data_IF_786749127292
#
_entry.id   IF_786749127292
#
_cell.length_a   1.000
_cell.length_b   1.000
_cell.length_c   1.000
_cell.angle_alpha   90.00
_cell.angle_beta   90.00
_cell.angle_gamma   90.00
#
_symmetry.space_group_name_H-M   'P 1'
#
loop_
_entity.id
_entity.type
_entity.pdbx_description
1 polymer ?
#
# COMPACT_ATOMS: atom_id res chain seq x y z
N UNK A 1 24.67 16.18 16.01
CA UNK A 1 23.42 16.12 14.97
C UNK A 1 23.81 14.94 13.82
N UNK A 2 23.25 13.48 14.44
CA UNK A 2 23.15 11.86 13.55
C UNK A 2 21.77 12.16 12.82
N UNK A 3 22.20 11.43 11.42
CA UNK A 3 20.76 11.81 10.56
C UNK A 3 20.95 9.68 10.60
N UNK A 4 19.82 9.18 10.75
CA UNK A 4 19.74 7.70 10.31
C UNK A 4 18.47 7.73 9.38
N UNK A 5 19.48 7.29 8.25
CA UNK A 5 18.39 6.85 7.28
C UNK A 5 18.17 5.66 7.32
N UNK A 6 16.92 5.19 6.66
CA UNK A 6 16.28 3.69 6.87
C UNK A 6 15.73 3.58 5.39
N UNK A 7 16.13 2.93 4.86
CA UNK A 7 15.64 2.18 3.44
C UNK A 7 15.00 0.91 3.74
N UNK A 8 13.53 1.35 4.06
CA UNK A 8 12.55 0.09 4.47
C UNK A 8 11.85 -0.83 3.60
N UNK A 9 12.51 -2.22 3.57
CA UNK A 9 11.81 -3.28 2.47
C UNK A 9 10.73 -4.34 3.40
N UNK A 10 10.49 -5.02 2.90
CA UNK A 10 9.50 -6.45 3.29
C UNK A 10 9.84 -6.84 4.38
N UNK A 11 10.79 -7.27 4.57
CA UNK A 11 11.38 -8.17 5.95
C UNK A 11 12.84 -7.61 6.53
N UNK A 12 13.29 -7.03 5.90
CA UNK A 12 14.71 -6.16 6.10
C UNK A 12 14.75 -4.45 5.57
N UNK A 13 15.31 -4.09 6.22
CA UNK A 13 16.04 -2.79 6.11
C UNK A 13 16.87 -2.67 5.99
N UNK A 14 17.58 -1.82 5.45
CA UNK A 14 19.54 -1.21 4.82
C UNK A 14 19.33 0.28 5.82
N UNK A 15 20.52 0.60 6.59
CA UNK A 15 20.63 1.24 7.75
C UNK A 15 21.26 2.34 7.35
N UNK A 16 22.19 3.54 7.23
CA UNK A 16 23.14 4.28 7.32
C UNK A 16 23.26 5.17 8.40
N UNK A 17 24.26 5.73 8.98
CA UNK A 17 24.02 7.04 10.27
C UNK A 17 25.08 7.33 9.29
N UNK A 18 24.94 9.37 9.08
CA UNK A 18 25.72 10.28 9.09
C UNK A 18 25.77 10.92 9.56
N UNK A 19 26.51 12.20 10.11
CA UNK A 19 26.77 13.33 10.05
C UNK A 19 27.20 14.57 9.45
N UNK A 20 26.84 15.59 9.97
CA UNK A 20 27.36 16.77 8.96
C UNK A 20 28.70 16.81 8.09
N UNK A 21 28.76 17.63 6.69
CA UNK A 21 29.82 17.54 6.14
C UNK A 21 30.11 16.20 5.84
N UNK A 22 28.94 15.20 5.60
CA UNK A 22 29.36 13.79 4.92
C UNK A 22 30.22 12.63 6.02
N UNK A 23 30.29 12.88 6.78
CA UNK A 23 31.08 11.99 8.11
C UNK A 23 29.74 10.55 7.93
N UNK A 24 30.63 9.31 7.54
CA UNK A 24 30.22 8.47 7.77
C UNK A 24 30.29 7.76 9.07
N UNK A 25 29.10 7.53 10.39
CA UNK A 25 29.30 7.36 11.53
C UNK A 25 29.50 5.92 11.17
N UNK A 26 28.04 5.30 10.61
CA UNK A 26 27.61 3.78 10.49
C UNK A 26 28.07 3.77 8.62
N UNK A 27 28.95 2.58 8.01
CA UNK A 27 28.63 2.29 6.71
C UNK A 27 27.53 1.51 6.42
N UNK A 28 26.58 1.73 5.54
CA UNK A 28 25.08 1.20 5.23
C UNK A 28 25.07 -0.29 5.90
N UNK A 29 24.62 -0.69 6.40
CA UNK A 29 24.52 -2.31 6.95
C UNK A 29 23.04 -2.76 7.15
N UNK A 30 22.81 -4.17 7.20
CA UNK A 30 21.23 -4.53 6.77
C UNK A 30 20.69 -5.16 7.70
N UNK A 31 19.60 -4.50 8.46
CA UNK A 31 18.96 -4.97 9.66
C UNK A 31 17.95 -6.06 9.14
N UNK A 32 17.02 -6.90 9.77
CA UNK A 32 16.23 -7.84 9.47
C UNK A 32 14.84 -7.29 10.27
N UNK A 33 13.67 -7.50 10.16
CA UNK A 33 12.58 -6.78 11.30
C UNK A 33 12.61 -7.83 12.49
N UNK A 34 13.19 -8.21 12.83
CA UNK A 34 13.25 -9.02 13.97
C UNK A 34 13.48 -8.81 15.48
N UNK A 35 13.32 -8.33 16.54
CA UNK A 35 12.80 -8.38 17.80
C UNK A 35 14.71 -8.08 18.42
N UNK A 36 15.01 -9.17 18.21
CA UNK A 36 16.38 -8.72 18.47
C UNK A 36 17.27 -7.75 17.53
N UNK A 37 17.29 -8.08 15.92
CA UNK A 37 17.79 -6.78 15.07
C UNK A 37 17.33 -5.03 15.55
N UNK A 38 16.04 -5.26 15.85
CA UNK A 38 15.34 -3.94 16.09
C UNK A 38 16.29 -3.48 17.18
N UNK A 39 16.46 -4.29 18.59
CA UNK A 39 16.65 -3.60 19.71
C UNK A 39 17.89 -3.72 19.45
N UNK A 40 19.14 -3.82 19.26
CA UNK A 40 20.50 -4.02 18.62
C UNK A 40 20.42 -2.45 17.75
N UNK A 41 19.85 -1.79 16.93
CA UNK A 41 19.58 -0.80 15.71
C UNK A 41 19.33 -0.20 17.13
N UNK A 42 18.54 -0.19 17.76
CA UNK A 42 17.97 0.84 18.99
C UNK A 42 19.36 1.50 19.91
N UNK A 43 20.06 0.41 20.87
CA UNK A 43 21.61 0.53 21.31
C UNK A 43 22.24 1.46 20.53
N UNK A 44 22.52 0.77 18.95
CA UNK A 44 23.56 1.54 18.39
C UNK A 44 23.33 3.01 18.41
N UNK A 45 22.21 3.40 17.65
CA UNK A 45 21.55 4.29 18.07
C UNK A 45 21.76 5.56 19.25
N UNK A 46 21.59 4.63 20.30
CA UNK A 46 21.69 5.44 21.70
C UNK A 46 22.95 5.74 22.07
N UNK A 47 23.91 4.64 21.26
CA UNK A 47 25.54 4.68 21.69
C UNK A 47 25.87 6.15 20.78
N UNK A 48 25.41 6.14 19.78
CA UNK A 48 26.13 7.71 18.95
C UNK A 48 25.83 9.19 19.95
N UNK A 49 27.09 9.90 20.52
CA UNK A 49 26.96 10.63 20.99
C UNK A 49 25.84 12.10 20.05
N UNK A 50 25.58 12.66 20.72
CA UNK A 50 24.64 13.85 20.50
C UNK A 50 23.36 13.33 19.99
N UNK A 51 22.02 14.41 19.76
CA UNK A 51 21.10 14.36 18.90
C UNK A 51 21.01 13.37 17.18
N UNK A 52 20.28 12.40 17.68
CA UNK A 52 19.95 11.39 17.04
C UNK A 52 18.68 11.80 16.18
N UNK A 53 18.55 11.48 14.58
CA UNK A 53 17.06 11.77 14.29
C UNK A 53 17.18 10.85 12.63
N UNK A 54 16.33 9.86 12.59
CA UNK A 54 16.05 8.57 12.31
C UNK A 54 14.63 9.42 10.97
N UNK A 55 15.32 9.19 9.89
CA UNK A 55 14.45 9.05 8.74
C UNK A 55 14.08 8.21 7.70
N UNK A 56 12.79 7.77 7.50
CA UNK A 56 12.50 6.74 6.65
C UNK A 56 11.98 6.78 5.66
N UNK A 57 11.76 6.41 4.19
CA UNK A 57 10.62 7.05 3.07
C UNK A 57 8.62 6.03 3.84
N UNK A 58 7.79 6.41 3.73
CA UNK A 58 7.02 6.26 4.34
C UNK A 58 6.17 5.40 2.62
N UNK A 59 6.93 4.60 2.64
CA UNK A 59 6.30 3.36 1.37
C UNK A 59 5.54 2.13 2.18
N UNK A 60 4.51 2.11 1.38
CA UNK A 60 3.58 0.63 1.93
C UNK A 60 3.62 0.72 3.22
N UNK A 61 3.58 -1.06 4.02
CA UNK A 61 2.98 -0.41 5.74
C UNK A 61 4.13 -0.86 6.56
N UNK A 62 5.39 -1.53 5.51
CA UNK A 62 6.55 -1.89 6.05
C UNK A 62 7.12 -0.89 7.63
N UNK A 63 7.50 0.00 6.83
CA UNK A 63 7.63 1.68 7.62
C UNK A 63 6.78 1.66 9.50
N UNK A 64 5.63 1.60 9.04
CA UNK A 64 4.89 1.65 10.00
C UNK A 64 5.13 0.85 11.63
N UNK A 65 5.33 -0.45 11.67
CA UNK A 65 5.87 -1.28 12.44
C UNK A 65 7.39 -0.65 12.80
N UNK A 66 8.12 -0.81 12.03
CA UNK A 66 9.80 -0.42 12.30
C UNK A 66 9.60 1.40 12.70
N UNK A 67 8.58 1.91 12.75
CA UNK A 67 8.50 3.27 12.98
C UNK A 67 7.72 3.35 14.27
N UNK A 68 6.84 2.40 14.54
CA UNK A 68 6.36 2.87 16.23
C UNK A 68 7.53 2.04 17.05
N UNK A 69 8.00 0.89 16.84
CA UNK A 69 9.19 0.07 17.85
C UNK A 69 10.16 1.35 18.27
N UNK A 70 10.45 2.07 17.29
CA UNK A 70 11.75 3.30 17.58
C UNK A 70 11.06 4.51 18.12
N UNK A 71 9.62 4.85 18.20
CA UNK A 71 9.24 6.06 18.86
C UNK A 71 8.85 5.08 20.06
N UNK A 72 8.39 4.41 20.72
CA UNK A 72 8.53 3.61 21.72
C UNK A 72 10.33 3.11 22.67
N UNK A 73 10.80 3.36 22.07
CA UNK A 73 12.10 3.68 22.36
C UNK A 73 12.81 4.82 22.60
N UNK A 74 11.39 6.27 22.77
CA UNK A 74 11.99 7.44 22.71
C UNK A 74 12.48 7.90 22.04
N UNK A 75 12.88 7.46 20.90
CA UNK A 75 13.64 7.83 19.43
C UNK A 75 12.94 9.03 18.78
N UNK A 76 13.90 10.08 18.07
CA UNK A 76 13.25 11.06 16.85
C UNK A 76 13.07 10.23 15.85
N UNK A 77 11.44 10.00 15.42
CA UNK A 77 11.67 9.07 14.03
C UNK A 77 10.88 10.28 13.11
N UNK A 78 10.89 9.75 11.44
CA UNK A 78 10.11 11.24 10.64
C UNK A 78 10.16 10.18 9.40
N UNK A 79 8.69 9.90 9.36
CA UNK A 79 8.28 8.99 7.97
C UNK A 79 8.01 10.53 6.58
N UNK A 80 8.59 10.21 5.55
CA UNK A 80 8.74 10.91 4.35
C UNK A 80 8.47 10.40 3.14
N UNK A 81 7.26 11.62 2.35
CA UNK A 81 7.00 11.30 0.94
C UNK A 81 8.24 10.56 0.22
N UNK A 82 8.25 9.27 -0.48
CA UNK A 82 9.49 8.81 -1.32
C UNK A 82 9.71 9.80 -2.31
N UNK A 83 8.57 10.59 -2.99
CA UNK A 83 8.76 12.34 -3.55
C UNK A 83 10.00 12.82 -3.43
N UNK A 84 9.84 13.37 -2.34
CA UNK A 84 10.36 14.57 -1.63
C UNK A 84 12.08 14.00 -1.61
N UNK A 85 12.54 12.72 -1.10
CA UNK A 85 13.38 12.16 -1.54
C UNK A 85 14.26 11.62 -2.48
N UNK A 86 13.32 11.34 -3.88
CA UNK A 86 13.97 11.07 -4.60
C UNK A 86 14.22 12.62 -5.24
N UNK A 87 13.20 13.48 -5.62
CA UNK A 87 13.55 14.58 -6.22
C UNK A 87 15.12 15.61 -5.59
N UNK A 88 15.49 15.20 -4.16
CA UNK A 88 16.37 15.54 -3.51
C UNK A 88 17.68 15.67 -4.10
N UNK A 89 17.76 14.60 -5.49
CA UNK A 89 19.46 14.24 -5.27
C UNK A 89 19.25 13.53 -6.59
N UNK A 90 18.35 14.68 -7.50
CA UNK A 90 18.59 14.67 -8.85
C UNK A 90 19.75 15.14 -9.99
N UNK A 91 20.77 15.89 -9.73
CA UNK A 91 22.04 16.31 -10.11
C UNK A 91 23.36 15.19 -10.34
N UNK A 92 22.67 13.52 -9.50
CA UNK A 92 24.20 12.86 -10.09
C UNK A 92 23.64 12.45 -11.42
N UNK A 93 24.68 12.21 -11.99
CA UNK A 93 24.47 11.48 -13.39
C UNK A 93 25.16 10.07 -13.41
N UNK A 94 25.30 9.85 -12.25
CA UNK A 94 25.69 7.66 -12.26
C UNK A 94 24.12 7.76 -11.01
N UNK A 95 23.35 7.29 -11.38
CA UNK A 95 22.29 6.10 -10.65
C UNK A 95 22.87 4.98 -10.45
N UNK A 96 23.48 4.90 -9.51
CA UNK A 96 24.07 3.70 -8.95
C UNK A 96 22.66 3.08 -7.66
N UNK A 97 22.13 2.45 -8.79
CA UNK A 97 20.75 2.17 -7.47
C UNK A 97 20.88 1.05 -6.80
N UNK A 98 21.07 0.60 -5.56
CA UNK A 98 21.15 0.16 -4.45
C UNK A 98 20.57 0.90 -3.10
N UNK A 99 20.00 -0.61 -2.40
CA UNK A 99 19.28 -0.11 -1.36
C UNK A 99 20.81 0.75 -0.15
N UNK A 100 21.78 0.69 -0.21
CA UNK A 100 22.85 1.17 0.83
C UNK A 100 22.91 2.28 -0.34
N UNK A 101 23.19 2.58 -1.30
CA UNK A 101 22.69 4.16 -1.88
C UNK A 101 21.36 4.92 -1.30
N UNK A 102 20.09 4.16 -1.15
CA UNK A 102 19.42 4.72 -1.12
C UNK A 102 18.84 5.23 0.41
N UNK A 103 19.48 4.44 1.26
CA UNK A 103 19.93 5.31 2.50
C UNK A 103 20.76 5.75 3.26
N UNK A 104 21.84 6.03 2.62
CA UNK A 104 22.17 7.07 2.67
C UNK A 104 22.27 8.37 2.02
N UNK A 105 21.61 8.38 1.01
CA UNK A 105 20.76 9.33 0.51
C UNK A 105 19.44 10.14 1.43
N UNK A 106 18.87 8.45 1.91
CA UNK A 106 17.58 9.38 3.23
C UNK A 106 18.61 10.31 4.12
N UNK A 107 19.31 9.86 4.74
CA UNK A 107 20.50 10.14 6.02
C UNK A 107 20.86 11.79 5.29
N UNK A 108 21.21 11.73 3.92
CA UNK A 108 21.64 13.36 3.56
C UNK A 108 20.43 13.92 3.34
N UNK A 109 19.15 13.56 3.20
CA UNK A 109 18.29 14.41 3.11
C UNK A 109 17.79 14.66 4.44
N UNK A 110 18.10 14.10 5.42
CA UNK A 110 17.86 14.51 6.87
C UNK A 110 18.40 15.51 7.43
N UNK A 111 19.90 15.08 7.21
CA UNK A 111 20.65 16.61 7.44
C UNK A 111 20.44 18.00 6.82
N UNK A 112 19.57 17.34 5.24
CA UNK A 112 19.94 19.04 5.15
C UNK A 112 18.39 19.64 5.35
N UNK A 113 17.43 18.59 5.76
CA UNK A 113 16.20 18.80 6.17
C UNK A 113 16.25 19.18 7.81
N UNK A 114 16.73 19.16 8.24
CA UNK A 114 16.94 18.75 9.85
C UNK A 114 15.88 19.42 10.96
N UNK A 115 15.43 21.06 10.38
CA UNK A 115 14.77 21.76 11.14
C UNK A 115 13.61 21.47 11.01
N UNK A 116 13.28 20.63 9.52
CA UNK A 116 11.93 20.93 8.56
C UNK A 116 11.26 19.49 9.09
N UNK A 117 12.30 18.40 9.74
CA UNK A 117 11.32 17.31 9.83
C UNK A 117 10.67 16.92 10.57
N UNK A 118 9.67 16.50 10.49
CA UNK A 118 8.34 16.55 11.44
C UNK A 118 8.21 15.17 12.23
N UNK A 119 8.25 15.27 13.33
CA UNK A 119 8.27 14.11 14.42
C UNK A 119 7.00 13.18 13.48
N UNK A 120 6.78 11.38 13.54
CA UNK A 120 6.18 10.71 13.64
C UNK A 120 5.22 10.29 14.34
N UNK A 121 3.88 10.76 13.98
CA UNK A 121 2.95 10.65 14.91
C UNK A 121 2.02 9.25 14.82
N UNK A 122 1.80 8.65 15.56
CA UNK A 122 1.43 7.11 15.46
C UNK A 122 -0.42 7.85 15.31
N UNK A 123 -0.76 7.15 14.32
CA UNK A 123 -2.02 7.05 13.99
C UNK A 123 -2.94 6.40 15.02
N UNK A 124 -3.98 7.00 15.77
CA UNK A 124 -5.08 6.44 16.54
C UNK A 124 -5.36 5.05 15.70
N UNK A 125 -5.12 3.64 16.25
CA UNK A 125 -5.91 2.78 16.72
C UNK A 125 -7.29 2.79 15.39
N UNK A 126 -8.14 3.38 16.06
CA UNK A 126 -9.20 3.54 14.96
C UNK A 126 -8.98 3.99 13.66
N UNK A 127 -8.68 4.72 13.55
CA UNK A 127 -8.14 5.28 12.09
C UNK A 127 -7.19 4.42 11.36
N UNK A 128 -6.05 3.96 11.64
CA UNK A 128 -5.27 2.83 11.40
C UNK A 128 -6.63 1.56 10.92
N UNK A 129 -7.67 0.80 11.54
CA UNK A 129 -8.68 0.19 11.23
C UNK A 129 -9.58 0.85 10.19
N UNK A 130 -10.03 2.03 10.01
CA UNK A 130 -10.94 2.82 9.10
C UNK A 130 -9.88 2.53 8.13
N UNK A 131 -8.58 3.44 7.96
CA UNK A 131 -8.01 3.22 6.59
C UNK A 131 -7.66 1.52 5.85
N UNK A 132 -7.77 0.53 6.81
CA UNK A 132 -7.35 -0.45 6.77
C UNK A 132 -8.66 -1.33 5.81
N UNK A 133 -9.75 -1.11 6.26
CA UNK A 133 -11.05 -1.11 5.53
C UNK A 133 -11.66 -0.26 4.99
N UNK A 134 -11.34 0.53 4.53
CA UNK A 134 -11.96 1.49 3.50
C UNK A 134 -10.70 0.84 2.12
N UNK A 135 -9.53 0.38 2.32
CA UNK A 135 -8.31 -0.13 1.46
C UNK A 135 -8.84 -1.17 0.84
N UNK A 136 -9.33 -2.19 2.22
CA UNK A 136 -10.26 -3.50 1.67
C UNK A 136 -11.46 -3.86 0.44
N UNK A 137 -12.55 -2.53 1.03
CA UNK A 137 -13.76 -2.07 0.31
C UNK A 137 -13.30 -1.88 -1.33
N UNK A 138 -11.97 -1.06 -1.42
CA UNK A 138 -11.92 -0.33 -2.45
C UNK A 138 -11.55 -1.87 -3.23
N UNK A 139 -10.61 -3.11 -3.02
CA UNK A 139 -10.07 -3.95 -3.22
C UNK A 139 -11.13 -4.79 -4.04
N UNK A 140 -12.41 -4.70 -3.35
CA UNK A 140 -13.28 -5.80 -3.53
C UNK A 140 -14.11 -5.08 -4.33
N UNK A 141 -14.68 -3.75 -4.21
CA UNK A 141 -14.99 -3.13 -5.24
C UNK A 141 -14.69 -2.80 -6.90
N UNK A 142 -12.95 -3.11 -6.49
CA UNK A 142 -12.43 -3.26 -8.18
C UNK A 142 -12.62 -4.84 -8.60
N UNK A 143 -12.49 -5.92 -8.02
CA UNK A 143 -12.57 -7.21 -8.13
C UNK A 143 -14.19 -7.46 -8.75
N UNK A 144 -15.42 -6.88 -7.79
CA UNK A 144 -16.34 -6.80 -8.30
C UNK A 144 -16.85 -6.61 -10.07
N UNK A 145 -16.06 -5.44 -9.88
CA UNK A 145 -16.07 -4.45 -11.20
C UNK A 145 -15.74 -5.60 -12.62
N UNK A 146 -14.60 -6.25 -12.34
CA UNK A 146 -13.62 -6.65 -13.32
C UNK A 146 -14.49 -8.07 -13.31
N UNK A 147 -14.82 -8.92 -12.62
CA UNK A 147 -16.06 -9.98 -12.55
C UNK A 147 -17.01 -9.83 -13.50
N UNK A 148 -17.84 -8.66 -12.99
CA UNK A 148 -19.12 -8.19 -13.60
C UNK A 148 -18.77 -8.09 -15.31
N UNK A 149 -17.48 -7.25 -15.93
CA UNK A 149 -17.22 -6.91 -17.34
C UNK A 149 -16.61 -8.29 -17.49
N UNK A 150 -16.37 -8.89 -17.00
CA UNK A 150 -15.70 -10.70 -17.71
C UNK A 150 -17.11 -11.78 -17.49
N UNK A 151 -18.21 -11.06 -17.12
CA UNK A 151 -19.32 -11.94 -17.08
C UNK A 151 -19.75 -11.37 -18.35
N UNK A 152 -20.10 -10.06 -18.46
CA UNK A 152 -20.66 -9.79 -19.59
C UNK A 152 -20.09 -10.10 -20.95
N UNK A 153 -18.66 -9.61 -21.11
CA UNK A 153 -17.87 -10.37 -21.94
C UNK A 153 -18.36 -11.93 -22.49
N UNK A 154 -18.37 -12.49 -21.23
CA UNK A 154 -19.11 -14.51 -21.79
C UNK A 154 -20.11 -14.09 -22.40
N UNK A 155 -21.28 -13.47 -21.91
CA UNK A 155 -22.55 -13.74 -22.38
C UNK A 155 -22.69 -13.04 -23.43
N UNK A 156 -22.01 -12.55 -24.05
CA UNK A 156 -21.93 -11.35 -25.08
C UNK A 156 -21.74 -12.24 -26.36
N UNK A 157 -21.20 -13.50 -25.99
CA UNK A 157 -20.83 -14.63 -27.13
C UNK A 157 -22.31 -15.44 -27.44
N UNK A 158 -22.87 -16.03 -26.08
CA UNK A 158 -23.72 -16.81 -25.95
C UNK A 158 -25.54 -16.15 -25.99
N UNK A 159 -25.78 -14.70 -25.35
CA UNK A 159 -26.69 -13.53 -25.22
C UNK A 159 -26.42 -12.44 -25.14
N UNK A 160 -26.09 -11.95 -26.16
CA UNK A 160 -25.47 -10.43 -26.42
C UNK A 160 -27.03 -9.38 -25.83
N UNK A 161 -26.17 -8.31 -24.77
CA UNK A 161 -26.99 -7.27 -24.47
C UNK A 161 -28.13 -8.13 -23.15
N UNK A 162 -27.98 -9.17 -22.75
CA UNK A 162 -28.52 -9.37 -21.48
C UNK A 162 -28.67 -8.36 -20.41
N UNK A 163 -27.50 -7.83 -20.11
CA UNK A 163 -27.56 -7.00 -18.97
C UNK A 163 -27.92 -6.14 -18.91
N UNK A 164 -28.41 -5.51 -20.63
CA UNK A 164 -29.44 -4.19 -20.69
C UNK A 164 -30.84 -4.10 -20.54
N UNK A 165 -31.34 -5.09 -20.30
CA UNK A 165 -32.60 -5.85 -20.14
C UNK A 165 -33.46 -5.64 -19.05
N UNK A 166 -32.68 -5.24 -18.12
CA UNK A 166 -33.33 -5.00 -16.36
C UNK A 166 -32.27 -3.73 -15.99
N UNK A 167 -33.58 -2.79 -16.56
CA UNK A 167 -33.05 -1.33 -16.28
C UNK A 167 -33.33 -0.82 -14.05
N UNK A 168 -33.11 -2.02 -13.48
CA UNK A 168 -33.35 -1.91 -12.05
C UNK A 168 -31.91 -1.63 -11.53
N UNK A 169 -32.02 -0.93 -10.15
CA UNK A 169 -30.77 -0.76 -9.70
C UNK A 169 -30.24 -2.22 -8.75
N UNK A 170 -29.04 -2.23 -8.22
CA UNK A 170 -28.93 -3.54 -7.48
C UNK A 170 -29.53 -3.49 -5.94
N UNK A 171 -29.81 -5.05 -5.81
CA UNK A 171 -30.71 -4.91 -4.64
C UNK A 171 -30.29 -5.04 -3.42
N UNK A 172 -30.46 -4.51 -2.33
CA UNK A 172 -30.14 -4.34 -0.92
C UNK A 172 -28.58 -5.28 -0.46
N UNK A 173 -28.70 -6.13 -1.06
CA UNK A 173 -27.78 -7.41 -0.87
C UNK A 173 -26.60 -7.53 -1.90
N UNK A 174 -26.78 -6.16 -2.76
CA UNK A 174 -25.53 -6.04 -4.09
C UNK A 174 -26.21 -6.89 -5.04
N UNK A 175 -26.76 -8.18 -5.04
CA UNK A 175 -27.17 -8.28 -6.19
C UNK A 175 -28.03 -8.04 -7.59
N UNK A 176 -27.86 -8.85 -8.63
CA UNK A 176 -28.41 -7.79 -9.77
C UNK A 176 -29.45 -8.74 -10.71
N UNK A 177 -30.19 -8.31 -11.08
CA UNK A 177 -31.57 -9.45 -11.90
C UNK A 177 -31.09 -9.99 -12.53
N UNK A 178 -30.45 -9.13 -13.75
CA UNK A 178 -30.12 -9.54 -15.15
C UNK A 178 -28.85 -10.57 -14.61
N UNK A 179 -27.94 -11.03 -13.78
CA UNK A 179 -27.14 -11.96 -13.43
C UNK A 179 -28.03 -13.05 -12.84
N UNK A 180 -29.48 -13.03 -12.38
CA UNK A 180 -29.98 -14.23 -11.62
C UNK A 180 -30.90 -14.69 -12.75
N UNK A 181 -30.80 -13.68 -13.96
CA UNK A 181 -31.84 -13.92 -15.46
C UNK A 181 -31.16 -14.98 -16.36
N UNK A 182 -29.51 -14.30 -16.60
CA UNK A 182 -28.25 -15.03 -17.16
C UNK A 182 -28.49 -16.52 -16.46
N UNK A 183 -27.66 -16.95 -14.98
CA UNK A 183 -28.11 -17.86 -14.34
C UNK A 183 -28.68 -19.33 -15.28
N UNK A 184 -30.17 -18.82 -15.06
CA UNK A 184 -30.92 -19.74 -15.79
C UNK A 184 -31.08 -19.79 -17.34
N UNK A 185 -30.93 -18.71 -17.97
CA UNK A 185 -31.08 -18.39 -19.23
C UNK A 185 -29.58 -17.80 -19.86
N UNK A 186 -28.71 -18.78 -19.77
CA UNK A 186 -27.15 -18.28 -20.28
C UNK A 186 -27.24 -17.92 -21.82
N UNK A 187 -27.79 -19.07 -23.03
CA UNK A 187 -28.19 -18.87 -24.33
C UNK A 187 -29.14 -18.12 -24.72
N UNK A 188 -29.60 -17.33 -25.47
CA UNK A 188 -30.78 -16.88 -26.71
C UNK A 188 -31.32 -18.12 -26.64
N UNK A 189 -31.22 -18.86 -26.79
CA UNK A 189 -32.21 -20.12 -27.86
C UNK A 189 -32.93 -21.03 -26.38
N UNK A 190 -32.56 -20.75 -25.21
CA UNK A 190 -32.98 -20.81 -24.36
C UNK A 190 -34.17 -20.34 -23.60
N UNK A 191 -34.55 -19.19 -24.44
CA UNK A 191 -35.79 -18.09 -24.14
C UNK A 191 -36.22 -18.42 -25.20
N UNK A 192 -35.51 -18.35 -26.76
CA UNK A 192 -36.09 -18.16 -27.95
C UNK A 192 -36.95 -19.33 -28.35
N UNK A 193 -36.79 -20.12 -27.76
CA UNK A 193 -37.18 -21.76 -28.08
C UNK A 193 -38.72 -21.89 -26.81
N UNK A 194 -38.79 -20.68 -26.04
CA UNK A 194 -40.01 -21.24 -25.22
C UNK A 194 -41.16 -20.52 -25.77
N UNK A 195 -42.38 -20.82 -25.75
CA UNK A 195 -43.85 -19.79 -25.86
C UNK A 195 -43.72 -18.73 -24.63
N UNK A 196 -44.50 -17.48 -25.17
CA UNK A 196 -44.32 -16.59 -24.04
C UNK A 196 -45.38 -17.30 -22.58
N UNK A 197 -46.21 -18.04 -23.23
CA UNK A 197 -46.96 -18.48 -21.32
C UNK A 197 -46.09 -19.37 -20.49
N UNK A 198 -45.38 -20.08 -21.25
CA UNK A 198 -43.80 -21.28 -20.68
C UNK A 198 -42.73 -20.20 -20.28
N UNK A 199 -42.40 -19.47 -20.73
CA UNK A 199 -41.57 -18.47 -19.82
C UNK A 199 -42.05 -17.44 -19.23
N UNK A 200 -43.21 -17.21 -18.45
CA UNK A 200 -44.06 -16.46 -17.89
C UNK A 200 -44.28 -17.47 -16.80
N UNK A 201 -44.60 -18.61 -17.02
CA UNK A 201 -45.04 -19.13 -16.01
C UNK A 201 -43.56 -20.06 -15.17
N UNK A 202 -42.14 -20.01 -16.55
CA UNK A 202 -41.15 -20.61 -15.52
C UNK A 202 -40.37 -19.26 -15.13
N UNK A 203 -40.48 -18.03 -15.23
CA UNK A 203 -40.36 -16.78 -14.52
C UNK A 203 -40.46 -16.09 -13.50
N UNK A 204 -42.00 -16.84 -13.39
CA UNK A 204 -42.59 -16.24 -11.56
C UNK A 204 -42.44 -17.11 -10.57
N UNK A 205 -42.08 -18.30 -10.98
CA UNK A 205 -41.66 -19.60 -10.05
C UNK A 205 -40.05 -19.33 -10.03
#
# INVERSE_FOLDING_TARGET
MNAVGIDVSKSKSVVAIMRPFGEIVSTPFEIKHTASDIHSLIELINSVEGESRIVMEHTGRYYEVLAHQLLEANLFVSAINPKLIKDFDNDSLRKVKSDKADAVKIARYALDKWQNLKQYNVMNELRNQLKTMNRQFGFYMKHKTAMKNNLIGILDQTYPGVNTYFDSPARSDGSQKWVDFASTYWHVDCVRKMSLNAFIDHYQN
#
